data_IF_347450028170
#
_entry.id   IF_347450028170
#
_cell.length_a   1.000
_cell.length_b   1.000
_cell.length_c   1.000
_cell.angle_alpha   90.00
_cell.angle_beta   90.00
_cell.angle_gamma   90.00
#
_symmetry.space_group_name_H-M   'P 1'
#
loop_
_entity.id
_entity.type
_entity.pdbx_description
1 polymer ?
#
# COMPACT_ATOMS: atom_id res chain seq x y z
N UNK A 1 -6.44 20.20 -21.61
CA UNK A 1 -5.39 20.60 -21.76
C UNK A 1 -4.26 19.63 -20.40
N UNK A 2 -3.54 18.84 -21.08
CA UNK A 2 -3.22 17.97 -19.98
C UNK A 2 -1.55 18.24 -20.13
N UNK A 3 -0.86 18.31 -19.00
CA UNK A 3 0.56 18.32 -18.96
C UNK A 3 1.31 17.87 -17.71
N UNK A 4 2.53 16.97 -18.03
CA UNK A 4 2.90 16.07 -17.31
C UNK A 4 4.08 16.54 -16.59
N UNK A 5 3.98 15.83 -15.43
CA UNK A 5 5.00 16.93 -14.03
C UNK A 5 4.91 15.53 -12.49
N UNK A 6 5.67 16.00 -11.66
CA UNK A 6 6.02 15.26 -10.98
C UNK A 6 5.23 16.01 -9.48
N UNK A 7 4.56 15.45 -8.84
CA UNK A 7 4.83 16.05 -7.14
C UNK A 7 5.98 15.84 -6.69
N UNK A 8 6.61 16.94 -5.91
CA UNK A 8 7.44 17.15 -5.35
C UNK A 8 7.32 17.68 -3.81
N UNK A 9 6.90 16.96 -2.55
CA UNK A 9 6.35 17.83 -1.42
C UNK A 9 5.11 18.55 -1.46
N UNK A 10 5.09 19.65 -1.57
CA UNK A 10 4.00 20.22 -1.88
C UNK A 10 3.66 20.92 -2.86
N UNK A 11 4.63 20.75 -4.19
CA UNK A 11 4.93 21.37 -5.35
C UNK A 11 4.41 20.63 -6.18
N UNK A 12 4.41 20.86 -7.43
CA UNK A 12 3.62 20.11 -8.86
C UNK A 12 4.92 21.10 -9.70
N UNK A 13 5.82 20.07 -10.03
CA UNK A 13 7.27 20.67 -11.03
C UNK A 13 6.61 19.91 -12.23
N UNK A 14 6.26 20.59 -13.38
CA UNK A 14 6.21 20.47 -14.77
C UNK A 14 7.60 19.94 -15.48
N UNK A 15 7.33 19.33 -16.12
CA UNK A 15 8.52 18.98 -16.89
C UNK A 15 8.37 20.09 -18.22
N UNK A 16 7.37 20.16 -18.76
CA UNK A 16 7.32 20.85 -19.62
C UNK A 16 6.58 22.46 -19.33
N UNK A 17 7.36 23.54 -19.95
CA UNK A 17 6.49 24.61 -19.40
C UNK A 17 5.09 24.53 -19.95
N UNK A 18 4.22 25.58 -19.17
CA UNK A 18 2.85 25.75 -19.50
C UNK A 18 2.53 26.79 -20.77
N UNK A 19 2.48 26.25 -21.71
CA UNK A 19 1.82 27.24 -23.03
C UNK A 19 0.35 27.98 -22.77
N UNK A 20 0.57 28.69 -21.38
CA UNK A 20 -0.16 29.51 -21.17
C UNK A 20 0.59 31.62 -21.00
N UNK A 21 -0.07 32.04 -21.36
CA UNK A 21 0.17 33.38 -21.66
C UNK A 21 0.38 33.91 -19.76
N UNK A 22 1.59 34.47 -19.18
CA UNK A 22 2.07 34.90 -17.78
C UNK A 22 0.41 36.01 -17.69
N UNK A 23 -0.17 35.92 -16.42
CA UNK A 23 -1.05 36.52 -15.93
C UNK A 23 -2.18 35.63 -15.71
N UNK A 24 -2.53 34.88 -16.94
CA UNK A 24 -3.42 33.16 -16.78
C UNK A 24 -3.63 32.67 -15.42
N UNK A 25 -5.08 32.97 -15.14
CA UNK A 25 -5.23 32.23 -13.79
C UNK A 25 -5.71 31.00 -13.71
N UNK A 26 -5.27 29.80 -13.41
CA UNK A 26 -5.28 28.00 -13.55
C UNK A 26 -6.00 27.55 -12.25
N UNK A 27 -7.14 27.21 -11.95
CA UNK A 27 -7.62 26.38 -11.30
C UNK A 27 -7.26 24.67 -11.50
N UNK A 28 -6.39 24.12 -10.44
CA UNK A 28 -6.25 22.52 -10.53
C UNK A 28 -6.64 21.96 -9.67
N UNK A 29 -7.77 21.10 -10.24
CA UNK A 29 -8.36 19.95 -9.46
C UNK A 29 -7.65 18.54 -9.33
N UNK A 30 -7.43 18.10 -7.95
CA UNK A 30 -6.15 17.19 -7.53
C UNK A 30 -7.17 16.00 -7.08
N UNK A 31 -7.38 14.80 -8.17
CA UNK A 31 -8.79 13.86 -7.30
C UNK A 31 -7.70 13.07 -6.91
N UNK A 32 -7.77 12.37 -5.19
CA UNK A 32 -7.38 11.55 -4.87
C UNK A 32 -7.31 10.30 -5.48
N UNK A 33 -6.18 8.96 -5.40
CA UNK A 33 -6.66 8.06 -6.32
C UNK A 33 -7.95 7.35 -5.16
N UNK A 34 -8.19 6.71 -5.72
CA UNK A 34 -9.47 5.69 -4.81
C UNK A 34 -8.52 4.53 -3.44
N UNK A 35 -9.41 5.02 -2.61
CA UNK A 35 -8.73 3.36 -1.54
C UNK A 35 -9.18 2.57 -1.93
N UNK A 36 -8.15 1.54 -1.76
CA UNK A 36 -8.39 -0.07 -2.62
C UNK A 36 -9.80 -0.54 -1.99
N UNK A 37 -10.31 -1.66 -2.51
CA UNK A 37 -11.92 -1.87 -1.56
C UNK A 37 -11.15 -2.58 -0.38
N UNK A 38 -11.76 -2.11 0.75
CA UNK A 38 -11.92 -3.15 1.69
C UNK A 38 -11.55 -4.82 1.74
N UNK A 39 -10.58 -5.16 2.16
CA UNK A 39 -10.41 -6.24 2.21
C UNK A 39 -9.63 -7.26 0.90
N UNK A 40 -9.50 -6.27 -0.35
CA UNK A 40 -8.73 -6.85 -1.77
C UNK A 40 -7.35 -6.58 -0.94
N UNK A 41 -6.84 -7.47 -1.94
CA UNK A 41 -5.53 -7.87 -1.78
C UNK A 41 -4.17 -6.74 -2.11
N UNK A 42 -4.98 -5.67 -3.13
CA UNK A 42 -4.49 -4.83 -2.71
C UNK A 42 -4.73 -3.63 -1.49
N UNK A 43 -5.62 -3.96 -0.83
CA UNK A 43 -5.62 -3.15 0.02
C UNK A 43 -4.75 -4.03 1.25
N UNK A 44 -4.37 -5.08 1.20
CA UNK A 44 -3.66 -5.41 2.43
C UNK A 44 -1.57 -5.34 1.78
N UNK A 45 -1.63 -4.92 0.69
CA UNK A 45 -0.26 -4.78 -0.21
C UNK A 45 -0.11 -2.95 0.43
N UNK A 46 -1.04 -2.57 0.60
CA UNK A 46 -0.66 -0.83 1.31
C UNK A 46 -0.34 -1.23 2.47
N UNK A 47 -1.28 -2.00 3.32
CA UNK A 47 -0.57 -1.70 4.91
C UNK A 47 1.05 -2.61 5.06
N UNK A 48 1.63 -3.18 3.84
CA UNK A 48 2.87 -3.36 3.65
C UNK A 48 3.97 -2.65 3.96
N UNK A 49 4.17 -2.40 5.47
CA UNK A 49 5.28 -1.45 5.51
C UNK A 49 4.56 0.01 6.59
N UNK A 50 3.51 -0.31 6.74
CA UNK A 50 3.03 0.98 7.62
C UNK A 50 3.04 0.45 9.27
N UNK A 51 3.44 -0.78 9.28
CA UNK A 51 3.04 -1.19 11.09
C UNK A 51 4.34 -0.58 11.38
N UNK A 52 3.84 0.10 12.51
CA UNK A 52 5.02 -0.03 13.67
C UNK A 52 6.20 -0.74 14.39
N UNK A 53 7.07 -1.04 14.89
CA UNK A 53 7.82 -2.39 15.84
C UNK A 53 6.81 -2.78 16.57
N UNK A 54 5.89 -1.91 17.07
CA UNK A 54 5.00 -2.46 18.47
C UNK A 54 3.82 -2.90 17.72
N UNK A 55 3.39 -2.43 16.77
CA UNK A 55 2.24 -3.07 16.37
C UNK A 55 2.60 -4.55 15.66
N UNK A 56 3.60 -4.47 15.31
CA UNK A 56 4.16 -5.95 14.69
C UNK A 56 4.33 -6.86 15.82
N UNK A 57 4.94 -6.62 16.74
CA UNK A 57 5.57 -6.99 18.15
C UNK A 57 4.08 -8.00 18.78
N UNK A 58 2.90 -6.77 18.75
CA UNK A 58 1.75 -7.31 19.13
C UNK A 58 0.99 -8.42 17.85
N UNK A 59 0.70 -8.57 17.42
CA UNK A 59 0.57 -8.95 15.92
C UNK A 59 1.14 -10.71 15.85
N UNK A 60 2.81 -10.46 16.54
CA UNK A 60 3.48 -12.03 16.37
C UNK A 60 3.26 -12.14 18.27
N UNK A 61 2.97 -11.65 19.21
CA UNK A 61 2.42 -12.50 20.05
C UNK A 61 1.01 -12.80 20.01
N UNK A 62 0.02 -11.97 18.90
CA UNK A 62 -1.44 -12.48 19.06
C UNK A 62 -1.19 -14.16 18.63
N UNK A 63 -0.39 -14.37 17.36
CA UNK A 63 -0.51 -15.27 16.38
C UNK A 63 0.08 -16.46 17.28
N UNK A 64 1.39 -16.10 17.91
CA UNK A 64 1.42 -17.58 18.59
C UNK A 64 0.91 -17.97 20.09
N UNK A 65 0.02 -16.73 20.42
CA UNK A 65 -0.91 -17.32 21.70
C UNK A 65 -2.43 -18.02 21.16
N UNK A 66 -2.60 -17.60 19.48
CA UNK A 66 -3.83 -17.57 19.56
C UNK A 66 -4.22 -18.44 18.03
N UNK A 67 -3.20 -18.68 17.32
CA UNK A 67 -3.20 -19.43 15.78
C UNK A 67 -2.46 -20.57 16.04
N UNK A 68 -3.61 -21.46 16.23
CA UNK A 68 -2.75 -23.34 16.08
C UNK A 68 -1.98 -23.41 14.81
N UNK A 69 -0.60 -23.47 15.46
CA UNK A 69 1.00 -23.72 14.67
C UNK A 69 0.42 -24.77 13.92
N UNK A 70 0.56 -25.09 12.32
CA UNK A 70 0.75 -26.14 11.82
C UNK A 70 1.69 -26.79 12.53
N UNK A 71 1.22 -28.34 12.63
CA UNK A 71 2.86 -29.32 13.03
C UNK A 71 3.15 -29.62 11.56
N UNK A 72 3.83 -29.09 10.91
CA UNK A 72 4.65 -30.41 9.79
C UNK A 72 5.35 -31.44 9.90
N UNK A 73 5.78 -31.72 10.91
CA UNK A 73 6.26 -33.38 11.60
C UNK A 73 4.73 -34.29 11.01
N UNK A 74 3.49 -33.78 11.96
CA UNK A 74 1.83 -34.65 12.05
C UNK A 74 1.67 -34.55 10.21
N UNK A 75 1.78 -33.94 9.33
CA UNK A 75 1.77 -33.84 7.57
C UNK A 75 2.29 -34.50 6.85
N UNK A 76 4.14 -35.23 7.35
CA UNK A 76 4.63 -35.98 6.63
C UNK A 76 4.52 -37.51 6.74
N UNK A 77 4.23 -37.60 8.02
CA UNK A 77 3.91 -39.19 8.24
C UNK A 77 2.25 -39.43 7.60
N UNK A 78 1.71 -38.58 7.25
CA UNK A 78 0.88 -38.81 6.60
C UNK A 78 0.69 -39.57 5.01
N UNK A 79 2.02 -39.32 4.64
CA UNK A 79 2.74 -39.57 3.10
C UNK A 79 3.25 -40.57 2.84
N UNK A 80 3.61 -41.24 4.02
CA UNK A 80 4.61 -42.36 4.24
C UNK A 80 3.62 -43.80 4.33
N UNK A 81 2.36 -43.46 4.67
CA UNK A 81 1.19 -44.55 4.79
C UNK A 81 0.40 -44.80 3.40
N UNK A 82 0.35 -44.52 2.47
CA UNK A 82 -0.05 -45.01 1.33
C UNK A 82 0.80 -45.42 0.69
#
# INVERSE_FOLDING_TARGET
MTVKGTVRGNCIELDEPLPLAEGTRVEVTITPESKPRKGSPAAWLQLVGTLSEEEADTMMEFIEKHVRRIDWELFQDQEERK
#
